data_IF_872068113826
#
_entry.id   IF_872068113826
#
_cell.length_a   1.000
_cell.length_b   1.000
_cell.length_c   1.000
_cell.angle_alpha   90.00
_cell.angle_beta   90.00
_cell.angle_gamma   90.00
#
_symmetry.space_group_name_H-M   'P 1'
#
loop_
_entity.id
_entity.type
_entity.pdbx_description
1 polymer ?
#
# COMPACT_ATOMS: atom_id res chain seq x y z
N UNK A 1 -3.38 -12.47 11.35
CA UNK A 1 -2.55 -12.40 9.80
C UNK A 1 -3.07 -11.31 9.16
N UNK A 2 -2.19 -10.74 8.33
CA UNK A 2 -2.66 -9.38 6.99
C UNK A 2 -1.77 -9.62 6.52
N UNK A 3 -1.88 -9.27 5.17
CA UNK A 3 -1.45 -9.03 3.97
C UNK A 3 -0.61 -7.79 3.84
N UNK A 4 0.37 -7.67 3.39
CA UNK A 4 1.51 -6.44 3.70
C UNK A 4 2.16 -6.66 2.15
N UNK A 5 1.46 -5.02 1.53
CA UNK A 5 2.22 -4.92 0.40
C UNK A 5 2.90 -3.58 0.66
N UNK A 6 3.76 -3.89 -0.26
CA UNK A 6 5.45 -2.79 0.04
C UNK A 6 5.56 -1.91 -1.27
N UNK A 7 5.42 -0.61 -1.06
CA UNK A 7 5.39 -0.16 -2.50
C UNK A 7 6.59 1.15 -1.92
N UNK A 8 6.99 1.15 -3.10
CA UNK A 8 8.13 2.61 -3.36
C UNK A 8 8.35 3.42 -3.91
N UNK A 9 9.10 4.39 -3.69
CA UNK A 9 8.87 6.05 -4.25
C UNK A 9 9.82 6.14 -5.56
N UNK A 10 9.23 7.16 -6.53
CA UNK A 10 9.91 7.27 -7.54
C UNK A 10 9.66 8.73 -7.36
N UNK A 11 10.75 9.81 -6.96
CA UNK A 11 10.15 10.82 -7.01
C UNK A 11 9.95 11.89 -5.54
N UNK A 12 9.63 10.99 -4.39
CA UNK A 12 9.06 10.36 -3.40
C UNK A 12 7.62 10.36 -3.35
N UNK A 13 6.98 9.84 -4.46
CA UNK A 13 5.86 9.66 -5.04
C UNK A 13 5.49 8.08 -5.33
N UNK A 14 4.63 7.14 -4.61
CA UNK A 14 4.29 6.21 -5.35
C UNK A 14 4.54 6.15 -6.67
N UNK A 15 5.03 4.77 -7.60
CA UNK A 15 5.47 4.29 -8.75
C UNK A 15 3.99 3.85 -9.04
N UNK A 16 3.50 4.03 -10.31
CA UNK A 16 2.40 3.61 -10.67
C UNK A 16 2.06 2.80 -10.45
N UNK A 17 3.01 1.43 -11.10
CA UNK A 17 2.60 0.00 -10.33
C UNK A 17 2.17 -0.17 -9.26
N UNK A 18 2.89 0.25 -8.02
CA UNK A 18 2.57 0.59 -6.78
C UNK A 18 0.98 0.30 -6.84
N UNK A 19 0.53 1.16 -7.42
CA UNK A 19 -1.27 1.16 -7.12
C UNK A 19 -1.58 -0.33 -7.42
N UNK A 20 -0.86 -0.76 -8.66
CA UNK A 20 -1.67 -2.07 -9.31
C UNK A 20 -1.61 -3.15 -8.29
N UNK A 21 -0.31 -3.41 -7.43
CA UNK A 21 -0.09 -4.17 -6.45
C UNK A 21 -1.09 -3.85 -5.11
N UNK A 22 -0.87 -2.23 -4.93
CA UNK A 22 -2.10 -2.54 -3.81
C UNK A 22 -4.24 -2.85 -3.93
N UNK A 23 -3.60 -2.69 -5.46
CA UNK A 23 -5.18 -3.01 -6.08
C UNK A 23 -5.44 -4.71 -6.05
N UNK A 24 -4.21 -5.11 -6.39
CA UNK A 24 -4.21 -6.66 -6.29
C UNK A 24 -4.17 -7.42 -4.95
N UNK A 25 -3.88 -6.38 -3.72
CA UNK A 25 -3.45 -6.79 -2.22
C UNK A 25 -4.85 -6.71 -1.90
N UNK A 26 -5.39 -5.40 -2.26
CA UNK A 26 -7.06 -5.16 -1.11
C UNK A 26 -7.58 -6.30 -1.62
N UNK A 27 -7.88 -6.64 -3.21
CA UNK A 27 -8.93 -7.70 -3.71
C UNK A 27 -8.53 -8.89 -2.68
N UNK A 28 -7.04 -9.41 -2.40
CA UNK A 28 -6.75 -10.89 -1.90
C UNK A 28 -7.29 -10.74 -0.30
N UNK A 29 -7.31 -9.66 -0.13
CA UNK A 29 -7.79 -9.34 1.27
C UNK A 29 -8.78 -9.66 1.48
N UNK A 30 -9.43 -9.17 0.95
CA UNK A 30 -11.66 -9.31 0.87
C UNK A 30 -11.66 -10.57 0.59
N UNK A 31 -11.16 -11.74 0.06
CA UNK A 31 -11.58 -12.73 -0.24
C UNK A 31 -10.44 -13.71 1.27
N UNK A 32 -9.92 -13.34 1.39
CA UNK A 32 -8.85 -13.98 2.59
C UNK A 32 -9.64 -13.88 3.87
N UNK A 33 -10.32 -12.37 3.83
CA UNK A 33 -10.81 -12.11 4.98
C UNK A 33 -9.32 -11.20 6.12
N UNK A 34 -8.58 -10.86 5.74
CA UNK A 34 -7.57 -11.06 6.13
C UNK A 34 -7.60 -9.31 6.00
N UNK A 35 -7.03 -8.83 6.88
CA UNK A 35 -6.00 -7.24 6.97
C UNK A 35 -5.02 -6.84 5.97
N UNK A 36 -5.32 -5.61 5.54
CA UNK A 36 -4.47 -5.34 4.22
C UNK A 36 -3.01 -3.81 5.20
N UNK A 37 -1.96 -4.60 5.31
CA UNK A 37 -1.63 -3.08 5.48
C UNK A 37 0.17 -3.44 4.30
N UNK A 38 -0.22 -1.65 4.16
CA UNK A 38 0.58 -1.09 2.82
C UNK A 38 1.79 -0.48 3.83
N UNK A 39 3.03 -1.06 3.20
CA UNK A 39 3.81 -0.23 3.67
C UNK A 39 4.70 0.72 2.88
N UNK A 40 4.64 1.98 2.91
CA UNK A 40 5.18 3.08 1.80
C UNK A 40 6.67 3.15 2.21
N UNK A 41 7.75 3.43 1.44
CA UNK A 41 8.74 3.35 1.73
C UNK A 41 9.49 4.55 0.66
N UNK A 42 10.13 5.66 1.18
CA UNK A 42 10.51 7.04 0.89
C UNK A 42 9.17 7.90 0.45
N UNK A 43 8.00 7.80 0.77
CA UNK A 43 6.57 8.27 0.08
C UNK A 43 6.02 9.63 1.30
N UNK A 44 6.77 10.89 0.46
CA UNK A 44 5.92 12.26 1.44
C UNK A 44 4.51 12.22 1.50
N UNK A 45 3.82 11.40 0.75
CA UNK A 45 2.15 12.12 0.51
C UNK A 45 1.71 10.17 0.00
N UNK A 46 1.12 9.88 0.81
CA UNK A 46 0.17 8.75 1.28
C UNK A 46 -1.00 8.93 1.18
N UNK A 47 -2.00 9.98 0.77
CA UNK A 47 -3.23 10.43 0.74
C UNK A 47 -4.08 9.60 -0.87
N UNK A 48 -2.99 9.02 -1.57
CA UNK A 48 -3.27 8.25 -2.89
C UNK A 48 -4.20 6.83 -2.64
N UNK A 49 -3.21 6.43 -1.64
CA UNK A 49 -3.32 5.17 -0.74
C UNK A 49 -4.37 5.00 -0.30
N UNK A 50 -4.82 5.63 0.08
CA UNK A 50 -5.80 5.61 1.12
C UNK A 50 -7.74 5.70 0.10
N UNK A 51 -7.33 5.63 -1.47
CA UNK A 51 -8.37 5.67 -2.00
C UNK A 51 -8.39 4.24 -2.28
N UNK A 52 -7.40 3.33 -2.36
CA UNK A 52 -7.74 1.47 -2.42
C UNK A 52 -8.15 1.04 -1.06
N UNK A 53 -7.87 1.48 0.37
CA UNK A 53 -9.02 1.09 1.39
C UNK A 53 -7.86 0.23 2.18
N UNK A 54 -6.68 0.54 2.47
CA UNK A 54 -6.12 -0.34 2.98
C UNK A 54 -6.46 -0.28 4.95
N UNK A 55 -6.18 -1.39 5.26
CA UNK A 55 -6.46 -1.26 6.87
C UNK A 55 -5.61 -0.19 7.75
N UNK A 56 -4.01 -0.27 7.01
CA UNK A 56 -2.96 0.41 7.56
C UNK A 56 -2.17 0.72 6.99
N UNK A 57 -1.70 2.14 6.92
CA UNK A 57 -0.08 2.46 6.01
C UNK A 57 0.79 2.81 7.00
N UNK A 58 1.59 2.33 6.41
CA UNK A 58 3.34 2.40 7.72
C UNK A 58 3.91 2.92 6.83
N UNK A 59 4.26 4.32 7.25
CA UNK A 59 5.29 4.55 6.25
C UNK A 59 6.82 4.84 6.61
N UNK A 60 7.81 4.53 6.19
CA UNK A 60 9.09 4.37 6.48
C UNK A 60 10.10 5.47 5.55
N UNK A 61 10.61 6.40 6.27
CA UNK A 61 11.90 7.49 5.55
C UNK A 61 13.20 6.62 5.91
N UNK A 62 14.08 6.51 4.73
CA UNK A 62 15.05 6.05 5.30
C UNK A 62 16.64 6.90 4.27
#
# INVERSE_FOLDING_TARGET
MSILAYIESKNNKPKKSSFEVVSYAKELSKQLSLELVVVAINIDDSSDLNKYGPDKIITIND
#
